data_IF_088066681070
#
_entry.id   IF_088066681070
#
_cell.length_a   1.000
_cell.length_b   1.000
_cell.length_c   1.000
_cell.angle_alpha   90.00
_cell.angle_beta   90.00
_cell.angle_gamma   90.00
#
_symmetry.space_group_name_H-M   'P 1'
#
loop_
_entity.id
_entity.type
_entity.pdbx_description
1 polymer ?
#
# COMPACT_ATOMS: atom_id res chain seq x y z
N UNK A 1 20.94 -38.50 -39.88
CA UNK A 1 21.80 -37.71 -39.27
C UNK A 1 20.52 -36.25 -38.83
N UNK A 2 19.80 -36.35 -38.00
CA UNK A 2 19.39 -37.22 -36.47
C UNK A 2 18.31 -36.56 -35.57
N UNK A 3 17.34 -37.14 -35.24
CA UNK A 3 16.59 -37.06 -34.45
C UNK A 3 16.81 -37.01 -33.16
N UNK A 4 16.66 -35.57 -32.75
CA UNK A 4 16.54 -35.35 -31.49
C UNK A 4 15.07 -35.03 -31.08
N UNK A 5 15.34 -36.19 -30.08
CA UNK A 5 13.81 -36.42 -28.70
C UNK A 5 14.01 -35.81 -27.57
N UNK A 6 13.73 -34.19 -27.27
CA UNK A 6 13.79 -33.98 -26.32
C UNK A 6 12.14 -34.21 -25.66
N UNK A 7 12.72 -35.31 -24.52
CA UNK A 7 12.40 -35.13 -23.20
C UNK A 7 10.84 -35.15 -22.86
N UNK A 8 9.92 -36.14 -23.10
CA UNK A 8 8.73 -36.45 -22.19
C UNK A 8 8.65 -36.32 -20.70
N UNK A 9 9.88 -35.77 -19.64
CA UNK A 9 10.11 -35.93 -18.93
C UNK A 9 10.00 -34.43 -17.98
N UNK A 10 9.54 -33.71 -18.90
CA UNK A 10 9.28 -32.12 -18.13
C UNK A 10 7.79 -31.70 -18.27
N UNK A 11 7.05 -32.88 -18.58
CA UNK A 11 5.50 -32.59 -18.07
C UNK A 11 5.01 -33.66 -16.82
N UNK A 12 6.37 -34.24 -15.60
CA UNK A 12 6.27 -34.47 -14.80
C UNK A 12 6.27 -34.05 -12.95
N UNK A 13 7.11 -32.57 -13.25
CA UNK A 13 6.91 -32.45 -12.25
C UNK A 13 7.07 -30.65 -11.78
N UNK A 14 5.20 -30.40 -12.82
CA UNK A 14 4.83 -29.05 -12.66
C UNK A 14 3.65 -29.27 -11.90
N UNK A 15 3.13 -30.36 -11.34
CA UNK A 15 2.56 -30.87 -10.13
C UNK A 15 3.12 -31.07 -8.63
N UNK A 16 3.83 -29.92 -8.69
CA UNK A 16 4.30 -29.64 -7.02
C UNK A 16 2.53 -29.50 -6.36
N UNK A 17 2.19 -30.17 -5.56
CA UNK A 17 1.53 -30.48 -4.96
C UNK A 17 0.67 -29.02 -4.21
N UNK A 18 -0.74 -28.76 -5.17
CA UNK A 18 -1.71 -28.30 -4.49
C UNK A 18 -2.24 -29.04 -3.14
N UNK A 19 -1.25 -28.64 -2.08
CA UNK A 19 -2.03 -29.07 -0.94
C UNK A 19 -3.80 -28.96 -0.63
N UNK A 20 -4.47 -30.41 -0.63
CA UNK A 20 -5.38 -29.70 -0.55
C UNK A 20 -5.79 -29.05 0.72
N UNK A 21 -6.35 -27.72 0.02
CA UNK A 21 -6.91 -26.47 1.09
C UNK A 21 -7.72 -27.02 2.03
N UNK A 22 -7.72 -27.08 3.50
CA UNK A 22 -8.95 -27.44 4.09
C UNK A 22 -10.25 -26.45 4.40
N UNK A 23 -11.06 -27.37 4.73
CA UNK A 23 -12.53 -25.60 4.40
C UNK A 23 -12.37 -25.00 5.77
N UNK A 24 -11.65 -25.24 6.77
CA UNK A 24 -11.40 -24.27 7.15
C UNK A 24 -10.98 -23.22 7.77
N UNK A 25 -9.54 -22.90 6.86
CA UNK A 25 -8.73 -22.08 6.21
C UNK A 25 -9.54 -21.51 4.74
N UNK A 26 -10.29 -21.68 4.14
CA UNK A 26 -11.14 -21.56 3.41
C UNK A 26 -12.04 -20.41 4.60
N UNK A 27 -12.97 -20.67 5.44
CA UNK A 27 -13.65 -20.59 6.11
C UNK A 27 -12.76 -18.91 6.75
N UNK A 28 -11.72 -19.06 7.18
CA UNK A 28 -10.53 -18.22 7.36
C UNK A 28 -10.69 -17.09 6.41
N UNK A 29 -10.37 -17.40 4.76
CA UNK A 29 -10.26 -16.77 3.91
C UNK A 29 -11.10 -15.59 3.82
N UNK A 30 -12.64 -16.04 3.99
CA UNK A 30 -13.89 -15.19 3.68
C UNK A 30 -14.13 -14.61 5.14
N UNK A 31 -13.92 -14.79 6.19
CA UNK A 31 -13.37 -14.29 7.27
C UNK A 31 -13.03 -13.14 6.86
N UNK A 32 -11.65 -13.24 6.85
CA UNK A 32 -10.59 -11.65 6.82
C UNK A 32 -10.94 -10.76 5.86
N UNK A 33 -11.49 -11.60 4.48
CA UNK A 33 -11.85 -10.94 3.31
C UNK A 33 -13.12 -9.95 3.53
N UNK A 34 -14.49 -10.81 4.21
CA UNK A 34 -15.80 -10.02 4.50
C UNK A 34 -15.43 -8.88 5.35
N UNK A 35 -14.52 -8.92 7.15
CA UNK A 35 -14.47 -8.06 8.15
C UNK A 35 -13.59 -7.20 6.88
N UNK A 36 -12.35 -7.16 6.18
CA UNK A 36 -11.76 -6.07 5.62
C UNK A 36 -12.09 -5.72 4.44
N UNK A 37 -13.67 -6.29 3.90
CA UNK A 37 -14.17 -5.69 2.98
C UNK A 37 -13.22 -5.65 1.59
N UNK A 38 -12.51 -6.79 1.06
CA UNK A 38 -11.92 -7.08 0.36
C UNK A 38 -12.92 -7.18 -0.87
N UNK A 39 -12.68 -6.79 -2.79
CA UNK A 39 -13.38 -7.08 -3.48
C UNK A 39 -14.00 -8.57 -4.07
N UNK A 40 -15.37 -8.63 -4.06
CA UNK A 40 -15.88 -9.83 -4.08
C UNK A 40 -15.40 -10.76 -5.27
N UNK A 41 -14.84 -9.86 -6.26
CA UNK A 41 -14.10 -11.14 -7.15
C UNK A 41 -12.22 -11.85 -6.83
N UNK A 42 -11.97 -11.30 -5.39
CA UNK A 42 -11.31 -12.00 -4.87
C UNK A 42 -11.19 -13.09 -4.06
N UNK A 43 -12.30 -13.20 -3.57
CA UNK A 43 -12.86 -14.30 -2.36
C UNK A 43 -12.31 -15.71 -3.14
N UNK A 44 -12.43 -17.00 -2.18
CA UNK A 44 -12.30 -18.18 -3.02
C UNK A 44 -13.42 -19.10 -3.16
N UNK A 45 -14.40 -18.24 -4.18
CA UNK A 45 -15.61 -18.89 -4.43
C UNK A 45 -15.20 -20.13 -5.31
N UNK A 46 -13.95 -20.66 -6.02
CA UNK A 46 -14.16 -21.82 -6.75
C UNK A 46 -14.06 -23.20 -5.89
N UNK A 47 -13.80 -22.70 -4.72
CA UNK A 47 -13.49 -23.93 -3.82
C UNK A 47 -15.16 -24.30 -3.23
N UNK A 48 -15.87 -23.04 -3.07
CA UNK A 48 -17.50 -22.77 -2.62
C UNK A 48 -18.43 -23.51 -3.61
N UNK A 49 -18.33 -23.11 -4.95
CA UNK A 49 -18.80 -23.44 -6.18
C UNK A 49 -18.58 -25.31 -6.10
N UNK A 50 -17.41 -25.59 -5.79
CA UNK A 50 -17.44 -26.84 -5.89
C UNK A 50 -17.53 -27.95 -4.93
N UNK A 51 -17.52 -27.24 -3.38
CA UNK A 51 -18.53 -27.74 -2.19
C UNK A 51 -20.20 -27.93 -2.81
N UNK A 52 -20.54 -26.59 -2.99
CA UNK A 52 -22.29 -26.88 -3.24
C UNK A 52 -22.01 -27.69 -4.36
N UNK A 53 -21.68 -28.38 -5.70
CA UNK A 53 -21.81 -29.26 -6.58
C UNK A 53 -22.03 -30.44 -5.91
N UNK A 54 -20.57 -31.12 -5.25
CA UNK A 54 -20.02 -32.47 -4.71
C UNK A 54 -20.97 -32.48 -3.53
N UNK A 55 -21.45 -31.70 -2.51
CA UNK A 55 -21.73 -32.36 -1.94
C UNK A 55 -23.65 -31.97 -1.45
N UNK A 56 -23.43 -30.90 -2.28
CA UNK A 56 -25.42 -30.42 -1.88
C UNK A 56 -25.48 -30.04 -0.53
N UNK A 57 -24.88 -30.01 0.28
CA UNK A 57 -25.31 -29.62 1.69
C UNK A 57 -24.87 -28.01 1.94
N UNK A 58 -25.95 -27.67 2.75
CA UNK A 58 -25.64 -26.15 3.15
C UNK A 58 -25.18 -26.22 4.16
N UNK A 59 -24.70 -26.97 5.10
CA UNK A 59 -23.83 -26.80 6.13
C UNK A 59 -22.66 -25.87 5.94
N UNK A 60 -21.78 -25.73 4.52
CA UNK A 60 -20.92 -25.09 4.41
C UNK A 60 -21.31 -23.76 4.63
N UNK A 61 -22.02 -23.32 3.79
CA UNK A 61 -22.75 -22.19 3.73
C UNK A 61 -23.40 -21.61 5.34
N UNK A 62 -24.20 -22.16 6.20
CA UNK A 62 -24.22 -22.08 7.45
C UNK A 62 -23.28 -21.70 8.28
N UNK A 63 -22.04 -22.60 8.13
CA UNK A 63 -20.60 -22.18 9.44
C UNK A 63 -20.32 -20.60 8.49
N UNK A 64 -20.07 -20.66 6.87
CA UNK A 64 -19.65 -19.40 6.29
C UNK A 64 -20.54 -17.98 6.89
N UNK A 65 -22.06 -18.12 6.95
CA UNK A 65 -22.68 -17.17 7.52
C UNK A 65 -22.02 -16.60 8.76
N UNK A 66 -21.82 -17.97 10.07
CA UNK A 66 -21.42 -17.72 10.88
C UNK A 66 -20.12 -17.37 11.59
N UNK A 67 -19.04 -17.37 10.17
CA UNK A 67 -17.55 -17.19 10.32
C UNK A 67 -17.92 -15.53 9.67
N UNK A 68 -18.63 -14.81 8.78
CA UNK A 68 -19.13 -13.57 8.31
C UNK A 68 -19.98 -12.93 8.93
N UNK A 69 -21.40 -12.73 8.10
CA UNK A 69 -22.48 -11.86 8.85
C UNK A 69 -23.12 -11.83 10.19
N UNK A 70 -22.93 -13.71 10.45
CA UNK A 70 -23.75 -13.56 11.60
C UNK A 70 -22.49 -13.89 12.96
N UNK A 71 -21.30 -13.78 12.58
CA UNK A 71 -20.21 -13.55 13.63
C UNK A 71 -20.42 -12.21 14.67
N UNK A 72 -19.88 -12.53 15.43
CA UNK A 72 -20.22 -11.42 16.90
C UNK A 72 -19.72 -10.20 16.56
N UNK A 73 -18.22 -10.38 15.80
CA UNK A 73 -17.70 -8.93 15.56
C UNK A 73 -18.27 -8.39 14.66
N UNK A 74 -19.49 -9.06 13.80
CA UNK A 74 -20.02 -7.95 12.41
C UNK A 74 -21.27 -7.98 13.29
N UNK A 75 -21.81 -7.74 14.39
CA UNK A 75 -22.87 -7.34 15.32
C UNK A 75 -21.88 -5.51 16.08
N UNK A 76 -20.69 -6.05 16.80
CA UNK A 76 -20.14 -4.91 17.37
C UNK A 76 -19.21 -3.88 16.22
N UNK A 77 -19.05 -4.48 15.11
CA UNK A 77 -17.80 -3.81 14.50
C UNK A 77 -18.44 -3.96 12.84
N UNK A 78 -19.83 -3.39 12.30
CA UNK A 78 -20.14 -3.78 10.90
C UNK A 78 -19.52 -3.64 9.68
N UNK A 79 -19.24 -4.41 8.68
CA UNK A 79 -18.49 -3.89 7.51
C UNK A 79 -19.97 -3.04 6.88
N UNK A 80 -19.40 -2.42 5.81
CA UNK A 80 -20.41 -1.26 4.97
C UNK A 80 -22.12 -1.77 4.99
N UNK A 81 -23.23 -1.32 4.94
CA UNK A 81 -24.61 -2.18 5.02
C UNK A 81 -24.69 -2.70 2.81
N UNK A 82 -23.87 -2.01 1.83
CA UNK A 82 -23.82 -1.73 0.74
C UNK A 82 -23.19 -2.99 0.93
N UNK A 83 -21.98 -3.11 1.44
CA UNK A 83 -21.01 -4.70 0.88
C UNK A 83 -21.45 -5.99 1.35
N UNK A 84 -22.17 -5.75 2.46
CA UNK A 84 -22.77 -6.94 3.34
C UNK A 84 -24.51 -7.14 2.33
N UNK A 85 -24.70 -6.42 1.98
CA UNK A 85 -25.72 -6.60 0.85
C UNK A 85 -25.10 -7.09 -0.29
N UNK A 86 -24.58 -7.03 -0.92
CA UNK A 86 -23.96 -7.57 -2.07
C UNK A 86 -22.88 -8.88 -1.85
N UNK A 87 -22.66 -9.39 -0.82
CA UNK A 87 -21.98 -10.19 -0.49
C UNK A 87 -23.03 -11.14 0.10
N UNK A 88 -23.76 -10.88 0.63
CA UNK A 88 -25.13 -11.62 0.78
C UNK A 88 -25.82 -12.19 -0.20
N UNK A 89 -26.26 -11.51 -1.23
CA UNK A 89 -26.84 -11.59 -2.45
C UNK A 89 -25.97 -12.71 -3.20
N UNK A 90 -24.55 -12.10 -3.25
CA UNK A 90 -23.64 -13.27 -3.84
C UNK A 90 -23.72 -15.15 -3.84
N UNK A 91 -23.99 -14.89 -2.11
CA UNK A 91 -24.03 -16.83 -1.91
C UNK A 91 -25.34 -16.82 -2.04
N UNK A 92 -26.54 -16.33 -2.05
CA UNK A 92 -27.60 -16.71 -2.39
C UNK A 92 -27.78 -16.95 -4.00
N UNK A 93 -27.37 -16.10 -5.10
CA UNK A 93 -27.08 -16.22 -6.05
C UNK A 93 -26.48 -17.80 -6.61
N UNK A 94 -25.42 -17.99 -5.71
CA UNK A 94 -24.50 -18.99 -6.12
C UNK A 94 -24.92 -20.47 -5.58
N UNK A 95 -25.41 -20.21 -4.45
CA UNK A 95 -26.56 -21.37 -4.31
C UNK A 95 -27.56 -22.01 -5.48
N UNK A 96 -28.45 -20.64 -5.57
CA UNK A 96 -29.53 -20.86 -6.55
C UNK A 96 -28.66 -21.50 -8.20
N UNK A 97 -27.38 -21.33 -8.38
CA UNK A 97 -27.02 -21.37 -10.01
C UNK A 97 -26.31 -22.89 -9.64
N UNK A 98 -25.98 -23.30 -8.38
CA UNK A 98 -25.70 -24.85 -8.37
C UNK A 98 -26.69 -25.68 -7.83
N UNK A 99 -28.45 -25.28 -8.11
CA UNK A 99 -29.75 -25.82 -7.80
C UNK A 99 -30.12 -26.08 -6.60
N UNK A 100 -29.21 -25.40 -5.62
CA UNK A 100 -29.62 -25.53 -4.45
C UNK A 100 -30.66 -24.68 -3.79
N UNK A 101 -31.76 -24.68 -3.10
CA UNK A 101 -32.25 -24.33 -2.01
C UNK A 101 -31.84 -23.52 -0.96
N UNK A 102 -31.10 -22.27 -1.31
CA UNK A 102 -31.12 -21.09 -0.23
C UNK A 102 -30.98 -21.02 0.89
N UNK A 103 -30.46 -21.30 2.21
CA UNK A 103 -30.81 -21.61 3.31
C UNK A 103 -31.79 -20.29 4.02
N UNK A 104 -32.54 -20.39 4.86
CA UNK A 104 -33.46 -19.42 4.47
C UNK A 104 -32.62 -18.54 6.07
N UNK A 105 -31.47 -18.89 6.81
CA UNK A 105 -30.85 -18.12 7.26
C UNK A 105 -29.73 -17.06 6.68
N UNK A 106 -30.01 -17.18 5.45
CA UNK A 106 -29.45 -16.01 4.47
C UNK A 106 -30.33 -14.82 4.41
N UNK A 107 -31.63 -15.82 3.87
CA UNK A 107 -32.37 -14.73 3.49
C UNK A 107 -33.02 -13.62 4.44
N UNK A 108 -32.64 -14.34 5.79
CA UNK A 108 -33.12 -13.75 7.30
C UNK A 108 -31.74 -12.63 7.68
N UNK A 109 -30.84 -12.94 7.05
CA UNK A 109 -29.87 -11.71 7.32
C UNK A 109 -29.59 -10.83 6.29
N UNK A 110 -30.00 -11.27 5.13
CA UNK A 110 -30.25 -10.57 4.13
C UNK A 110 -31.24 -9.07 4.19
N UNK A 111 -32.71 -9.66 4.92
CA UNK A 111 -33.35 -9.00 5.44
C UNK A 111 -33.41 -8.00 5.79
N UNK A 112 -32.58 -8.51 7.65
CA UNK A 112 -31.96 -7.46 8.41
C UNK A 112 -31.30 -6.76 7.40
N UNK A 113 -30.15 -6.54 7.19
CA UNK A 113 -29.28 -5.81 6.45
C UNK A 113 -30.08 -4.91 5.54
N UNK A 114 -31.24 -5.20 4.49
CA UNK A 114 -32.40 -4.50 3.54
C UNK A 114 -32.44 -3.70 4.91
N UNK A 115 -33.18 -3.76 6.31
CA UNK A 115 -33.62 -2.67 6.78
C UNK A 115 -32.86 -1.49 7.80
N UNK A 116 -31.61 -1.56 7.57
CA UNK A 116 -30.51 -0.82 7.57
C UNK A 116 -30.07 0.70 6.69
N UNK A 117 -30.20 1.53 7.77
CA UNK A 117 -29.86 3.08 6.85
C UNK A 117 -28.42 2.95 5.86
N UNK A 118 -27.94 3.19 5.15
CA UNK A 118 -26.48 3.47 4.33
C UNK A 118 -25.74 4.44 5.11
N UNK A 119 -24.90 4.62 5.78
CA UNK A 119 -23.76 5.79 6.29
C UNK A 119 -22.89 5.68 5.43
N UNK A 120 -21.95 7.04 5.54
CA UNK A 120 -21.15 7.46 5.08
C UNK A 120 -19.45 6.42 5.71
N UNK A 121 -20.03 5.90 6.73
CA UNK A 121 -19.14 5.53 7.78
C UNK A 121 -18.82 3.67 7.85
N UNK A 122 -17.74 3.34 7.96
CA UNK A 122 -18.26 1.87 8.01
C UNK A 122 -17.26 1.15 8.72
N UNK A 123 -17.10 -0.40 9.57
CA UNK A 123 -15.97 -0.66 10.09
C UNK A 123 -15.20 -1.84 9.26
N UNK A 124 -13.78 -1.46 9.42
CA UNK A 124 -13.15 -2.93 8.77
C UNK A 124 -12.63 -3.63 10.10
N UNK A 125 -12.12 -4.45 9.85
CA UNK A 125 -11.39 -5.61 10.71
C UNK A 125 -10.62 -6.00 10.90
N UNK A 126 -9.11 -6.26 10.70
CA UNK A 126 -8.01 -7.02 10.40
C UNK A 126 -7.29 -7.84 11.32
N UNK A 127 -7.52 -9.29 11.45
CA UNK A 127 -7.58 -10.05 12.69
C UNK A 127 -5.41 -10.11 12.58
N UNK A 128 -5.12 -10.10 13.79
CA UNK A 128 -3.56 -10.29 13.99
C UNK A 128 -2.91 -11.25 13.64
N UNK A 129 -3.92 -12.82 13.70
CA UNK A 129 -3.18 -13.83 14.03
C UNK A 129 -4.11 -14.67 13.19
N UNK A 130 -3.64 -15.40 12.20
CA UNK A 130 -4.58 -16.18 10.96
C UNK A 130 -4.63 -17.44 12.13
N UNK A 131 -4.35 -17.92 13.10
CA UNK A 131 -5.10 -18.90 13.89
C UNK A 131 -5.42 -18.68 15.22
N UNK A 132 -6.01 -17.27 15.53
CA UNK A 132 -6.31 -16.78 16.48
C UNK A 132 -7.88 -17.37 16.75
N UNK A 133 -8.05 -17.43 18.19
CA UNK A 133 -9.25 -18.15 19.02
C UNK A 133 -10.71 -17.57 18.26
N UNK A 134 -12.08 -18.26 17.87
CA UNK A 134 -12.93 -17.40 17.48
C UNK A 134 -13.60 -16.07 17.84
N UNK A 135 -13.06 -16.04 19.18
CA UNK A 135 -12.89 -14.04 19.10
C UNK A 135 -11.96 -13.57 19.04
N UNK A 136 -11.66 -13.79 18.00
CA UNK A 136 -10.45 -13.19 17.84
C UNK A 136 -9.60 -12.14 18.14
N UNK A 137 -8.47 -11.83 18.09
CA UNK A 137 -7.60 -10.58 17.95
C UNK A 137 -7.33 -9.76 17.20
N UNK A 138 -8.52 -9.06 16.81
CA UNK A 138 -8.42 -7.99 15.85
C UNK A 138 -8.50 -6.61 16.02
N UNK A 139 -8.05 -5.55 15.12
CA UNK A 139 -7.58 -4.58 15.15
C UNK A 139 -8.83 -3.67 14.23
N UNK A 140 -9.76 -3.44 14.92
CA UNK A 140 -11.63 -2.56 14.50
C UNK A 140 -10.93 -1.35 13.64
N UNK A 141 -11.14 -0.97 12.85
CA UNK A 141 -11.49 0.77 12.39
C UNK A 141 -12.84 1.43 11.97
N UNK A 142 -13.19 2.66 12.35
CA UNK A 142 -13.78 2.78 11.30
C UNK A 142 -13.03 3.45 10.34
N UNK A 143 -13.79 4.01 9.25
CA UNK A 143 -13.09 4.12 7.97
C UNK A 143 -14.45 4.77 6.99
N UNK A 144 -14.34 5.34 6.46
CA UNK A 144 -14.93 6.16 5.23
C UNK A 144 -15.36 5.20 4.43
N UNK A 145 -16.41 5.10 3.52
CA UNK A 145 -17.04 3.91 2.62
C UNK A 145 -15.82 4.22 1.45
N UNK A 146 -15.73 6.09 0.88
CA UNK A 146 -15.77 6.25 -0.36
C UNK A 146 -13.98 6.67 0.32
N UNK A 147 -12.74 6.17 -0.38
CA UNK A 147 -11.61 6.56 -0.51
C UNK A 147 -10.95 7.68 -0.96
N UNK A 148 -11.80 8.78 -1.17
CA UNK A 148 -11.52 10.17 -1.07
C UNK A 148 -13.15 10.65 -0.51
N UNK A 149 -12.75 11.83 0.52
CA UNK A 149 -14.13 12.13 1.39
C UNK A 149 -13.51 13.11 2.26
N UNK A 150 -14.13 14.49 2.34
CA UNK A 150 -13.84 15.44 3.13
C UNK A 150 -12.44 16.19 2.83
N UNK A 151 -12.09 15.94 1.47
CA UNK A 151 -10.78 16.48 1.28
C UNK A 151 -9.84 15.10 1.60
N UNK A 152 -9.82 14.67 2.12
CA UNK A 152 -8.35 13.41 2.47
C UNK A 152 -8.46 12.24 2.14
N UNK A 153 -7.95 11.18 2.14
CA UNK A 153 -7.43 10.33 1.82
C UNK A 153 -7.11 9.27 3.17
N UNK A 154 -7.04 9.65 4.17
CA UNK A 154 -6.50 9.59 5.00
C UNK A 154 -7.75 8.62 6.37
N UNK A 155 -8.98 9.05 5.69
CA UNK A 155 -10.19 8.48 6.26
C UNK A 155 -10.24 6.67 6.11
N UNK A 156 -9.37 6.08 5.11
CA UNK A 156 -9.23 4.92 4.64
C UNK A 156 -8.03 4.26 4.95
N UNK A 157 -7.91 2.99 5.18
CA UNK A 157 -6.42 2.31 5.00
C UNK A 157 -5.64 1.99 3.89
N UNK A 158 -4.88 2.27 3.36
CA UNK A 158 -4.09 2.31 2.32
C UNK A 158 -3.44 0.62 2.38
N UNK A 159 -2.57 0.12 1.10
CA UNK A 159 -2.11 -1.32 0.92
C UNK A 159 -0.78 -1.07 1.77
N UNK A 160 0.02 0.06 1.48
CA UNK A 160 1.54 0.19 2.24
C UNK A 160 1.55 -0.15 3.66
N UNK A 161 -0.24 0.37 4.34
CA UNK A 161 -0.70 0.74 5.82
C UNK A 161 -0.39 -1.22 5.86
N UNK A 162 -1.04 -1.93 5.45
CA UNK A 162 -1.53 -2.88 5.65
C UNK A 162 0.07 -4.23 5.72
N UNK A 163 0.86 -3.79 4.33
CA UNK A 163 2.18 -4.52 4.18
C UNK A 163 3.15 -4.11 5.77
N UNK A 164 3.03 -2.42 5.80
CA UNK A 164 4.17 -2.25 7.18
C UNK A 164 3.23 -2.91 8.51
N UNK A 165 2.19 -3.12 8.60
CA UNK A 165 1.58 -3.92 9.57
C UNK A 165 2.21 -5.55 9.98
N UNK A 166 1.73 -5.75 8.57
CA UNK A 166 2.50 -7.15 8.37
C UNK A 166 3.94 -7.35 8.71
N UNK A 167 4.68 -6.51 8.03
CA UNK A 167 6.61 -6.06 8.73
C UNK A 167 7.10 -6.06 10.09
N UNK A 168 6.03 -5.25 10.72
CA UNK A 168 5.90 -5.15 11.81
C UNK A 168 5.58 -6.30 12.62
N UNK A 169 4.72 -7.18 12.56
CA UNK A 169 4.11 -8.05 13.23
C UNK A 169 5.42 -9.65 13.21
N UNK A 170 6.12 -9.07 12.10
CA UNK A 170 7.36 -9.86 11.78
C UNK A 170 8.77 -9.38 12.48
N UNK A 171 8.81 -7.78 12.91
CA UNK A 171 10.08 -7.60 13.16
C UNK A 171 9.42 -6.62 14.37
N UNK A 172 9.16 -7.63 15.80
CA UNK A 172 8.76 -6.80 16.95
C UNK A 172 10.01 -6.14 17.60
N UNK A 173 11.10 -6.66 17.91
CA UNK A 173 12.30 -6.16 18.10
C UNK A 173 12.81 -4.95 17.86
N UNK A 174 12.05 -4.51 16.75
CA UNK A 174 12.73 -3.13 16.13
C UNK A 174 11.74 -1.92 16.66
N UNK A 175 10.98 -2.33 17.78
CA UNK A 175 9.82 -1.16 18.64
C UNK A 175 9.85 -1.58 20.21
N UNK A 176 10.08 -2.83 20.52
CA UNK A 176 9.75 -3.35 21.83
C UNK A 176 10.87 -2.06 22.43
N UNK A 177 9.92 -1.76 23.59
CA UNK A 177 11.01 -0.84 24.54
C UNK A 177 11.28 0.60 23.98
N UNK A 178 10.67 0.67 22.57
CA UNK A 178 11.08 2.24 21.96
C UNK A 178 10.09 3.23 21.91
N UNK A 179 10.30 4.46 22.32
CA UNK A 179 9.59 5.63 21.70
C UNK A 179 9.49 5.63 19.70
N UNK A 180 8.01 5.34 19.48
CA UNK A 180 7.76 5.37 18.22
C UNK A 180 6.82 6.40 17.81
N UNK A 181 7.39 7.13 16.45
CA UNK A 181 6.34 8.55 15.79
C UNK A 181 6.29 8.00 14.55
N UNK A 182 4.81 7.99 14.28
CA UNK A 182 4.54 7.75 12.87
C UNK A 182 3.91 8.76 12.54
N UNK A 183 4.51 9.21 11.12
CA UNK A 183 4.50 9.88 9.76
C UNK A 183 3.34 9.84 9.19
N UNK A 184 1.82 10.74 9.31
CA UNK A 184 0.75 10.58 8.68
C UNK A 184 -0.20 8.78 8.45
N UNK A 185 -0.32 8.89 9.74
CA UNK A 185 -1.08 7.63 10.67
C UNK A 185 -2.48 7.66 9.79
N UNK A 186 -3.26 8.12 9.19
CA UNK A 186 -4.47 8.02 8.55
C UNK A 186 -5.68 7.46 10.05
N UNK A 187 -6.21 6.66 9.72
CA UNK A 187 -6.98 5.88 10.94
C UNK A 187 -6.19 4.71 11.37
N UNK A 188 -4.85 4.60 11.25
CA UNK A 188 -3.93 4.18 12.43
C UNK A 188 -3.75 2.81 12.58
N UNK A 189 -3.59 1.99 11.44
CA UNK A 189 -3.63 0.51 11.18
C UNK A 189 -2.79 0.34 11.66
N UNK A 190 -1.35 0.71 11.45
CA UNK A 190 0.21 0.70 11.44
C UNK A 190 0.18 0.65 13.08
N UNK A 191 0.06 1.78 13.70
CA UNK A 191 0.32 2.53 14.52
C UNK A 191 -0.30 1.22 15.81
N UNK A 192 -1.51 1.33 15.70
CA UNK A 192 -2.51 0.44 16.38
C UNK A 192 -2.04 -0.80 16.69
N UNK A 193 -0.85 -1.45 15.08
CA UNK A 193 -0.73 -3.04 15.16
C UNK A 193 0.67 -3.18 16.41
N UNK A 194 1.47 -1.76 15.96
CA UNK A 194 3.02 -1.65 17.01
C UNK A 194 2.50 -2.09 18.35
N UNK A 195 1.59 -1.00 18.47
CA UNK A 195 1.37 -0.83 20.13
C UNK A 195 0.72 -2.30 21.06
N UNK A 196 -0.13 -2.66 20.17
CA UNK A 196 -0.73 -4.60 19.94
C UNK A 196 0.37 -5.46 20.22
N UNK A 197 1.08 -5.23 19.32
CA UNK A 197 2.40 -6.81 18.87
C UNK A 197 3.23 -6.38 19.71
N UNK A 198 4.02 -5.30 19.68
CA UNK A 198 5.51 -4.65 19.43
C UNK A 198 6.25 -4.39 21.12
N UNK A 199 4.99 -3.78 22.02
CA UNK A 199 5.42 -3.58 23.13
C UNK A 199 6.28 -2.10 23.24
N UNK A 200 6.04 -1.15 22.46
CA UNK A 200 6.41 0.24 22.81
C UNK A 200 6.66 1.09 23.81
N UNK A 201 7.45 1.83 24.56
CA UNK A 201 6.87 2.41 25.83
C UNK A 201 6.20 3.96 25.41
N UNK A 202 6.12 4.14 24.17
CA UNK A 202 5.65 5.47 23.36
C UNK A 202 5.74 5.60 22.33
N UNK A 203 3.84 5.49 22.16
CA UNK A 203 3.96 5.91 20.63
C UNK A 203 3.05 7.21 20.15
N UNK A 204 3.40 7.74 19.51
CA UNK A 204 2.82 8.90 18.56
C UNK A 204 2.32 9.22 17.43
N UNK A 205 0.82 9.59 17.53
CA UNK A 205 0.51 9.02 15.92
C UNK A 205 0.44 10.33 15.86
N UNK A 206 0.49 10.77 14.28
CA UNK A 206 0.82 12.24 13.78
C UNK A 206 -0.01 12.18 12.30
N UNK A 207 -0.86 13.15 12.14
CA UNK A 207 -1.25 13.87 10.93
C UNK A 207 -1.36 15.28 10.71
N UNK A 208 -1.57 15.40 9.55
CA UNK A 208 -1.86 17.30 9.65
C UNK A 208 -3.23 17.72 9.33
N UNK A 209 -4.35 16.65 9.01
CA UNK A 209 -5.56 16.93 9.02
C UNK A 209 -6.23 16.56 10.39
N UNK A 210 -7.06 18.02 10.87
CA UNK A 210 -7.94 18.22 12.14
C UNK A 210 -9.07 16.99 12.08
N UNK A 211 -9.64 16.29 10.99
CA UNK A 211 -10.72 15.41 10.57
C UNK A 211 -10.20 14.12 10.94
N UNK A 212 -8.95 13.77 10.18
CA UNK A 212 -7.84 12.28 10.47
C UNK A 212 -7.95 12.31 11.55
N UNK A 213 -7.59 13.45 12.46
CA UNK A 213 -6.61 13.08 13.71
C UNK A 213 -7.96 13.00 14.59
N UNK A 214 -9.18 12.94 14.53
CA UNK A 214 -10.21 13.15 15.25
C UNK A 214 -10.93 11.78 14.84
N UNK A 215 -10.74 11.32 13.93
CA UNK A 215 -10.83 9.73 13.48
C UNK A 215 -9.94 8.48 14.09
N UNK A 216 -9.08 9.23 13.96
CA UNK A 216 -7.76 8.44 14.64
C UNK A 216 -7.62 8.37 16.18
N UNK A 217 -7.99 9.75 16.66
CA UNK A 217 -8.84 9.38 18.37
C UNK A 217 -9.23 8.72 18.48
N UNK A 218 -10.54 8.34 17.48
CA UNK A 218 -11.73 7.45 17.86
C UNK A 218 -11.12 6.07 17.58
N UNK A 219 -10.23 5.62 16.74
CA UNK A 219 -10.24 4.25 16.48
C UNK A 219 -8.88 3.94 17.49
N UNK A 220 -8.05 4.77 17.85
CA UNK A 220 -7.01 4.54 19.09
C UNK A 220 -7.86 4.14 20.31
N UNK A 221 -8.87 4.88 20.35
CA UNK A 221 -9.62 4.42 21.78
C UNK A 221 -10.66 2.81 21.84
N UNK A 222 -11.00 2.82 20.44
CA UNK A 222 -11.94 1.87 20.53
C UNK A 222 -11.18 0.31 20.25
N UNK A 223 -9.55 0.50 20.16
CA UNK A 223 -8.58 -0.46 20.15
C UNK A 223 -8.28 -0.95 21.68
N UNK A 224 -8.75 0.24 22.75
CA UNK A 224 -7.99 0.34 24.19
C UNK A 224 -7.04 0.84 24.60
N UNK A 225 -6.60 1.61 23.37
CA UNK A 225 -5.02 2.53 23.59
C UNK A 225 -5.15 3.56 23.91
N UNK A 226 -4.54 3.87 25.09
CA UNK A 226 -4.98 5.07 25.87
C UNK A 226 -5.24 5.21 27.28
N UNK A 227 -5.23 6.29 28.02
CA UNK A 227 -5.90 5.57 29.61
C UNK A 227 -5.01 5.79 30.41
N UNK A 228 -3.68 6.10 30.41
CA UNK A 228 -2.16 6.28 31.55
C UNK A 228 -2.07 4.88 31.30
N UNK A 229 -2.77 3.80 30.06
CA UNK A 229 -2.12 2.25 30.57
C UNK A 229 -0.86 1.89 29.51
N UNK A 230 0.37 1.76 29.25
CA UNK A 230 1.23 1.05 28.53
C UNK A 230 0.97 0.85 26.90
N UNK A 231 1.24 0.79 26.01
CA UNK A 231 2.12 2.42 25.66
C UNK A 231 1.43 3.51 26.05
N UNK A 232 2.39 4.24 26.40
CA UNK A 232 2.34 6.26 26.77
C UNK A 232 1.32 6.24 24.88
N UNK A 233 0.21 6.44 24.75
CA UNK A 233 -0.20 6.87 23.29
C UNK A 233 -0.48 7.99 23.06
N UNK A 234 0.12 8.97 22.19
CA UNK A 234 -0.75 10.28 21.97
C UNK A 234 -0.99 10.65 20.27
N UNK A 235 -2.07 11.39 20.58
CA UNK A 235 -2.14 11.68 19.09
C UNK A 235 -1.97 12.95 18.36
N UNK A 236 -1.14 13.30 17.90
CA UNK A 236 -0.88 15.06 17.72
C UNK A 236 -0.91 15.50 16.70
N UNK A 237 -0.84 16.49 15.75
CA UNK A 237 -0.92 17.45 14.99
C UNK A 237 0.37 17.49 14.53
N UNK A 238 0.49 17.14 13.43
CA UNK A 238 2.20 17.50 12.45
C UNK A 238 1.85 17.58 11.08
N UNK A 239 2.17 18.49 10.68
CA UNK A 239 2.70 19.05 9.46
C UNK A 239 4.24 19.12 8.86
N UNK A 240 4.05 18.34 7.83
CA UNK A 240 5.82 18.18 7.49
C UNK A 240 6.50 19.31 7.15
N UNK A 241 5.40 20.02 6.13
CA UNK A 241 6.48 21.56 5.82
C UNK A 241 6.25 22.95 7.34
N UNK A 242 5.80 22.70 8.34
CA UNK A 242 5.58 23.55 8.73
C UNK A 242 6.50 23.09 10.40
N UNK A 243 6.16 21.63 10.85
CA UNK A 243 7.07 21.46 11.96
C UNK A 243 8.10 21.74 12.21
N UNK A 244 7.75 22.64 13.44
CA UNK A 244 9.14 23.58 14.46
C UNK A 244 10.06 22.27 15.31
N UNK A 245 10.95 22.63 15.23
CA UNK A 245 12.10 21.77 15.78
C UNK A 245 11.83 21.39 17.11
N UNK A 246 11.11 22.53 18.01
CA UNK A 246 10.88 22.08 19.47
C UNK A 246 10.02 20.95 19.45
N UNK A 247 8.84 20.88 18.26
CA UNK A 247 7.99 19.97 18.60
C UNK A 247 8.46 18.21 18.18
N UNK A 248 9.75 18.55 17.61
CA UNK A 248 10.15 17.36 17.24
C UNK A 248 11.39 16.77 18.41
N UNK A 249 11.84 17.90 19.03
CA UNK A 249 12.80 17.77 20.25
C UNK A 249 11.94 16.89 21.18
N UNK A 250 10.63 17.30 21.20
CA UNK A 250 9.74 16.81 22.68
C UNK A 250 9.13 15.32 22.26
N UNK A 251 9.02 15.18 21.22
CA UNK A 251 8.84 13.84 20.48
C UNK A 251 10.00 12.55 20.80
N UNK A 252 10.84 12.69 21.01
CA UNK A 252 12.56 11.94 20.72
C UNK A 252 11.95 10.73 20.36
N UNK A 253 11.70 10.58 19.26
CA UNK A 253 11.37 9.17 18.78
C UNK A 253 12.72 8.58 18.44
N UNK A 254 12.63 7.29 18.92
CA UNK A 254 13.98 6.06 18.43
C UNK A 254 13.93 5.75 17.19
N UNK A 255 12.21 5.06 16.94
CA UNK A 255 11.93 5.16 15.69
C UNK A 255 11.44 5.60 14.98
N UNK A 256 10.86 6.11 13.53
CA UNK A 256 9.88 6.78 13.16
C UNK A 256 9.50 5.93 11.90
N UNK A 257 8.07 5.64 11.68
CA UNK A 257 7.67 5.54 10.69
C UNK A 257 6.83 5.65 9.96
N UNK A 258 6.42 5.36 8.52
CA UNK A 258 5.62 6.21 7.56
C UNK A 258 4.86 4.95 6.51
N UNK A 259 3.53 5.38 6.25
CA UNK A 259 2.99 4.25 5.20
C UNK A 259 2.08 4.76 4.02
N UNK A 260 2.12 5.09 2.80
CA UNK A 260 1.28 5.62 2.03
C UNK A 260 1.29 5.10 0.68
N UNK A 261 0.41 5.39 -0.35
CA UNK A 261 0.56 5.54 -1.76
C UNK A 261 1.33 6.51 -2.55
N UNK A 262 1.38 6.26 -3.45
CA UNK A 262 2.69 6.87 -4.92
C UNK A 262 1.70 6.53 -5.82
N UNK A 263 0.44 6.88 -6.36
CA UNK A 263 -0.08 7.42 -7.49
C UNK A 263 -0.22 8.65 -8.47
N UNK A 264 0.24 8.90 -9.74
CA UNK A 264 0.06 10.00 -10.46
C UNK A 264 -1.68 10.14 -10.90
N UNK A 265 -2.19 11.86 -10.58
CA UNK A 265 -3.48 11.78 -11.34
C UNK A 265 -3.53 13.16 -11.44
N UNK A 266 -4.32 13.96 -12.14
CA UNK A 266 -4.62 15.22 -12.82
C UNK A 266 -4.25 16.29 -11.91
N UNK A 267 -3.95 17.24 -11.83
CA UNK A 267 -4.41 18.25 -10.98
C UNK A 267 -5.28 19.29 -11.59
N UNK A 268 -6.91 19.44 -10.84
CA UNK A 268 -7.59 20.32 -10.88
C UNK A 268 -8.39 20.39 -9.70
N UNK A 269 -8.11 22.04 -9.20
CA UNK A 269 -8.60 22.36 -8.31
C UNK A 269 -7.71 23.15 -6.72
N UNK A 270 -7.47 23.70 -7.09
CA UNK A 270 -6.55 24.88 -5.78
C UNK A 270 -7.96 24.68 -4.52
N UNK A 271 -7.76 23.43 -3.87
CA UNK A 271 -7.95 23.88 -2.21
C UNK A 271 -8.08 21.92 -1.97
N UNK A 272 -7.09 21.63 -2.21
CA UNK A 272 -7.18 19.94 -1.06
C UNK A 272 -6.07 19.60 -1.06
N UNK A 273 -5.35 19.72 0.18
CA UNK A 273 -3.48 19.07 0.50
C UNK A 273 -4.12 18.12 1.83
N UNK A 274 -3.85 17.00 1.38
CA UNK A 274 -3.93 15.78 2.01
C UNK A 274 -3.82 14.71 1.89
N UNK A 275 -2.94 13.85 2.68
CA UNK A 275 -2.09 12.56 2.54
C UNK A 275 -2.78 11.08 0.65
N UNK A 276 -3.50 12.45 0.24
CA UNK A 276 -3.08 11.52 -1.33
C UNK A 276 -1.44 11.78 -1.91
N UNK A 277 -0.91 12.37 -1.51
CA UNK A 277 0.34 12.87 -1.75
C UNK A 277 1.93 12.99 -0.89
N UNK A 278 2.72 11.72 -0.53
CA UNK A 278 3.41 11.17 -0.37
C UNK A 278 4.85 11.77 -1.36
N UNK A 279 4.11 12.04 -2.66
CA UNK A 279 5.27 11.73 -3.73
C UNK A 279 4.87 12.95 -4.81
N UNK A 280 4.34 13.28 -5.00
CA UNK A 280 3.61 13.87 -6.27
C UNK A 280 3.84 15.78 -6.57
N UNK A 281 3.76 16.31 -4.90
CA UNK A 281 3.88 17.51 -5.15
C UNK A 281 5.28 17.80 -4.83
N UNK A 282 6.26 18.05 -5.50
CA UNK A 282 7.58 18.15 -4.96
C UNK A 282 7.65 18.64 -3.72
N UNK A 283 7.23 19.60 -3.51
CA UNK A 283 6.90 20.69 -1.69
C UNK A 283 6.65 19.52 -1.22
N UNK A 284 5.39 18.86 -1.15
CA UNK A 284 5.42 17.60 0.25
C UNK A 284 6.55 16.64 0.10
N UNK A 285 6.93 16.10 -1.20
CA UNK A 285 8.20 15.19 -1.15
C UNK A 285 9.66 16.16 -0.65
N UNK A 286 9.68 17.16 -0.97
CA UNK A 286 10.81 17.63 -0.17
C UNK A 286 10.44 18.34 0.85
N UNK A 287 9.33 18.40 1.82
CA UNK A 287 8.84 18.50 3.06
C UNK A 287 8.69 17.37 4.02
N UNK A 288 8.96 16.52 3.51
CA UNK A 288 9.05 15.33 4.15
C UNK A 288 10.51 14.74 4.06
N UNK A 289 11.11 15.22 3.18
CA UNK A 289 12.83 15.00 2.73
C UNK A 289 13.43 16.05 4.17
N UNK A 290 12.65 16.98 4.19
CA UNK A 290 13.08 18.19 5.48
C UNK A 290 13.26 18.07 6.64
N UNK A 291 11.92 17.48 6.70
CA UNK A 291 11.38 17.08 8.19
C UNK A 291 12.20 15.32 8.67
N UNK A 292 12.90 15.03 7.80
CA UNK A 292 13.02 13.36 8.11
C UNK A 292 14.54 13.84 8.49
N UNK A 293 14.93 14.58 7.44
CA UNK A 293 16.54 15.49 7.77
C UNK A 293 16.69 16.11 9.08
N UNK A 294 15.33 17.12 9.38
CA UNK A 294 15.39 17.45 10.84
C UNK A 294 15.61 16.90 12.11
N UNK A 295 14.81 15.50 12.02
CA UNK A 295 14.18 14.58 12.91
C UNK A 295 15.77 14.12 13.38
N UNK A 296 16.65 13.29 12.10
CA UNK A 296 17.92 13.09 12.22
C UNK A 296 19.33 14.00 12.41
N UNK A 297 19.31 15.35 12.51
CA UNK A 297 19.45 16.40 13.13
C UNK A 297 19.31 16.50 14.44
N UNK A 298 18.04 16.36 15.15
CA UNK A 298 17.61 16.18 16.71
C UNK A 298 18.43 15.14 17.07
N UNK A 299 17.90 13.60 16.45
CA UNK A 299 17.82 12.01 16.86
C UNK A 299 18.69 11.83 15.63
N UNK A 300 20.05 11.73 16.16
CA UNK A 300 20.67 10.98 15.10
C UNK A 300 20.76 9.35 15.22
N UNK A 301 20.55 8.66 16.49
CA UNK A 301 20.37 7.85 16.12
C UNK A 301 18.31 6.68 15.93
N UNK A 302 17.99 7.68 15.16
CA UNK A 302 16.47 7.47 15.33
C UNK A 302 16.27 6.85 13.78
N UNK A 303 15.97 5.84 13.68
CA UNK A 303 15.93 4.59 12.78
C UNK A 303 14.12 5.10 11.88
N UNK A 304 14.59 5.02 10.72
CA UNK A 304 13.46 6.01 9.93
C UNK A 304 13.19 4.73 8.89
N UNK A 305 11.94 4.42 9.15
CA UNK A 305 11.23 3.75 7.79
C UNK A 305 9.94 3.86 7.09
N UNK A 306 10.26 3.88 5.74
CA UNK A 306 9.35 4.63 5.20
C UNK A 306 8.64 3.13 4.09
N UNK A 307 7.38 2.94 3.91
CA UNK A 307 6.95 1.77 3.19
C UNK A 307 6.17 2.77 2.47
N UNK A 308 6.21 2.38 0.63
CA UNK A 308 5.36 3.39 -0.05
C UNK A 308 4.70 2.17 -1.07
N UNK A 309 3.27 2.18 -1.42
CA UNK A 309 3.19 1.71 -2.62
C UNK A 309 3.27 2.46 -3.95
N UNK A 310 3.98 1.66 -4.96
CA UNK A 310 4.66 2.20 -5.81
C UNK A 310 3.82 2.04 -6.43
N UNK A 311 2.66 3.21 -7.38
CA UNK A 311 1.86 2.98 -8.48
C UNK A 311 1.82 3.55 -10.08
N UNK A 312 3.00 4.61 -9.52
CA UNK A 312 4.32 5.30 -10.57
C UNK A 312 5.54 5.56 -9.80
N UNK A 313 6.25 4.64 -10.99
CA UNK A 313 7.66 4.72 -10.59
C UNK A 313 8.28 5.56 -11.02
N UNK A 314 8.10 6.85 -11.66
CA UNK A 314 9.04 7.71 -12.15
C UNK A 314 8.17 8.47 -11.07
N UNK A 315 7.72 8.55 -10.42
CA UNK A 315 7.32 9.77 -9.19
C UNK A 315 7.43 9.18 -7.80
N UNK A 316 7.66 7.61 -7.80
CA UNK A 316 8.45 7.73 -6.56
C UNK A 316 10.15 7.51 -6.72
N UNK A 317 10.62 7.49 -8.10
CA UNK A 317 12.26 7.73 -8.54
C UNK A 317 12.31 8.97 -8.23
N UNK A 318 11.54 10.26 -8.39
CA UNK A 318 11.54 11.60 -7.91
C UNK A 318 11.82 11.70 -6.72
N UNK A 319 10.72 10.80 -5.64
CA UNK A 319 11.30 11.68 -3.98
C UNK A 319 12.41 10.95 -3.15
N UNK A 320 13.32 9.36 -3.93
CA UNK A 320 14.10 8.99 -3.81
C UNK A 320 15.49 9.75 -4.48
N UNK A 321 15.00 10.55 -5.17
CA UNK A 321 16.43 12.19 -5.54
C UNK A 321 16.22 13.00 -4.43
N UNK A 322 14.59 13.30 -3.98
CA UNK A 322 14.82 14.37 -3.21
C UNK A 322 15.09 13.87 -1.80
N UNK A 323 15.01 12.75 -1.17
CA UNK A 323 15.76 12.59 -0.05
C UNK A 323 17.30 13.15 -0.01
N UNK A 324 17.93 12.34 -1.21
CA UNK A 324 19.41 12.24 -1.84
C UNK A 324 20.19 14.04 -1.92
N UNK A 325 19.00 14.74 -2.36
CA UNK A 325 19.11 16.22 -2.31
C UNK A 325 19.21 16.77 -1.12
N UNK A 326 18.51 16.26 -0.23
CA UNK A 326 18.56 17.18 1.31
C UNK A 326 19.60 16.31 2.21
N UNK A 327 20.82 15.54 1.62
CA UNK A 327 21.48 14.36 2.18
C UNK A 327 21.43 13.69 2.90
N UNK A 328 20.59 12.84 2.43
CA UNK A 328 19.83 11.64 3.16
C UNK A 328 19.98 10.16 2.40
N UNK A 329 20.41 9.68 3.19
CA UNK A 329 20.66 7.48 2.01
C UNK A 329 19.40 7.35 2.27
N UNK A 330 19.30 6.28 1.25
CA UNK A 330 17.77 5.08 1.21
C UNK A 330 18.59 3.62 0.95
N UNK A 331 18.27 2.87 1.97
CA UNK A 331 17.79 1.53 1.93
C UNK A 331 17.33 0.55 1.50
N UNK A 332 16.67 -0.01 0.58
CA UNK A 332 15.76 -0.89 0.58
C UNK A 332 15.60 -2.03 1.34
N UNK A 333 14.79 -2.65 1.82
CA UNK A 333 14.41 -3.53 3.04
C UNK A 333 13.89 -4.70 2.29
N UNK A 334 14.96 -5.59 2.21
CA UNK A 334 14.31 -6.79 0.97
C UNK A 334 13.90 -8.46 2.27
N UNK A 335 12.63 -8.79 1.97
CA UNK A 335 12.86 -9.95 2.47
C UNK A 335 11.23 -10.39 2.15
N UNK A 336 11.16 -11.70 2.29
CA UNK A 336 9.56 -11.99 2.59
C UNK A 336 8.85 -10.76 3.34
N UNK A 337 7.48 -10.85 3.68
CA UNK A 337 6.46 -10.35 4.64
C UNK A 337 5.51 -11.42 4.56
N UNK A 338 5.17 -11.56 5.32
CA UNK A 338 4.18 -12.61 5.85
C UNK A 338 2.82 -12.15 5.27
N UNK A 339 1.93 -13.12 4.41
CA UNK A 339 0.49 -12.76 4.32
C UNK A 339 -0.67 -12.83 5.58
N UNK A 340 -0.51 -12.14 6.18
CA UNK A 340 -1.83 -11.76 7.48
C UNK A 340 -3.14 -10.95 6.76
N UNK A 341 -2.81 -9.89 6.14
CA UNK A 341 -3.81 -9.57 5.74
C UNK A 341 -4.36 -9.43 4.24
N UNK A 342 -5.72 -9.84 3.60
CA UNK A 342 -5.68 -9.75 2.61
C UNK A 342 -6.08 -8.16 1.73
N UNK A 343 -5.27 -8.39 0.90
CA UNK A 343 -5.02 -7.39 -0.33
C UNK A 343 -4.43 -7.33 -1.16
N UNK A 344 -4.52 -6.53 -2.04
CA UNK A 344 -4.35 -6.78 -3.74
C UNK A 344 -2.55 -6.65 -3.31
N UNK A 345 -1.69 -7.02 -3.78
CA UNK A 345 -0.07 -7.15 -4.19
C UNK A 345 0.34 -6.81 -5.30
N UNK A 346 -0.85 -6.51 -6.53
CA UNK A 346 -0.18 -6.03 -7.92
C UNK A 346 0.70 -4.71 -7.78
N UNK A 347 0.11 -4.02 -7.22
CA UNK A 347 0.90 -2.95 -6.90
C UNK A 347 2.29 -3.47 -6.06
N UNK A 348 3.58 -2.99 -6.83
CA UNK A 348 4.82 -3.14 -5.99
C UNK A 348 4.70 -2.30 -4.93
N UNK A 349 5.38 -3.07 -3.57
CA UNK A 349 5.12 -1.86 -2.36
C UNK A 349 6.84 -2.28 -2.13
N UNK A 350 7.33 -0.73 -1.76
CA UNK A 350 8.52 -0.88 -1.34
C UNK A 350 8.82 -0.42 -0.11
N UNK A 351 9.32 -0.81 1.40
CA UNK A 351 9.96 -0.38 2.43
C UNK A 351 11.38 0.02 2.16
N UNK A 352 11.59 1.49 2.79
CA UNK A 352 13.43 1.54 2.63
C UNK A 352 13.48 2.06 4.29
N UNK A 353 14.86 1.99 4.57
CA UNK A 353 15.83 2.66 5.70
C UNK A 353 16.28 3.73 5.11
N UNK A 354 15.70 5.12 5.99
CA UNK A 354 16.42 6.13 5.48
C UNK A 354 16.89 6.66 6.57
N UNK A 355 18.30 7.16 6.60
CA UNK A 355 20.14 7.59 7.16
C UNK A 355 20.12 8.56 6.27
N UNK A 356 21.27 9.72 7.57
CA UNK A 356 22.44 10.37 6.64
C UNK A 356 23.27 10.19 5.91
N UNK A 357 23.37 10.53 5.17
CA UNK A 357 24.37 10.50 4.32
C UNK A 357 25.97 10.13 4.87
N UNK A 358 26.11 10.85 5.72
CA UNK A 358 27.20 10.81 6.59
C UNK A 358 27.92 9.75 7.28
N UNK A 359 26.34 8.81 7.56
CA UNK A 359 26.60 8.34 8.62
C UNK A 359 26.21 6.35 7.61
N UNK A 360 26.26 6.58 6.43
CA UNK A 360 26.53 4.78 6.36
C UNK A 360 26.72 4.05 6.58
N UNK A 361 25.90 2.89 6.20
CA UNK A 361 26.42 1.68 7.46
C UNK A 361 27.94 1.30 6.96
N UNK A 362 28.84 1.04 8.20
CA UNK A 362 30.18 0.65 7.73
C UNK A 362 30.49 -0.94 6.97
N UNK A 363 29.26 -1.62 7.06
CA UNK A 363 29.43 -2.53 6.12
C UNK A 363 28.61 -2.71 4.97
N UNK A 364 29.84 -2.18 4.08
CA UNK A 364 29.62 -2.85 2.85
C UNK A 364 30.65 -2.04 1.88
N UNK A 365 31.89 -2.13 2.43
CA UNK A 365 33.00 -1.47 1.85
C UNK A 365 33.98 -2.46 1.05
N UNK A 366 33.22 -3.43 0.32
CA UNK A 366 34.06 -4.65 -0.26
C UNK A 366 33.12 -5.19 -1.30
N UNK A 367 32.86 -5.09 -2.92
CA UNK A 367 32.36 -5.14 -3.77
C UNK A 367 31.98 -4.39 -4.54
N UNK A 368 32.31 -3.95 -5.93
CA UNK A 368 31.59 -2.87 -6.86
C UNK A 368 32.34 -1.30 -6.84
N UNK A 369 33.56 -0.83 -6.74
CA UNK A 369 33.79 0.43 -7.62
C UNK A 369 33.59 0.02 -8.82
N UNK A 370 32.19 0.09 -9.28
CA UNK A 370 32.07 0.23 -11.12
C UNK A 370 32.73 1.32 -11.31
N UNK A 371 34.02 1.20 -12.57
CA UNK A 371 34.78 2.02 -12.84
C UNK A 371 33.62 3.11 -14.01
N UNK A 372 33.46 4.48 -14.13
CA UNK A 372 32.94 5.23 -14.78
C UNK A 372 33.54 5.08 -15.94
N UNK A 373 32.65 4.58 -17.09
CA UNK A 373 33.22 4.75 -18.52
C UNK A 373 34.01 5.58 -18.80
N UNK A 374 34.78 6.37 -18.36
CA UNK A 374 35.35 7.90 -19.54
C UNK A 374 37.05 8.01 -18.03
N UNK A 375 37.43 7.06 -18.15
CA UNK A 375 38.97 7.26 -17.38
C UNK A 375 40.12 6.55 -18.21
N UNK A 376 40.00 5.58 -19.49
CA UNK A 376 41.26 5.10 -19.61
C UNK A 376 41.45 5.05 -21.08
N UNK A 377 41.64 6.13 -21.53
CA UNK A 377 42.38 6.00 -22.82
C UNK A 377 43.19 7.55 -22.58
N UNK A 378 44.59 6.72 -22.02
CA UNK A 378 45.72 7.73 -22.16
C UNK A 378 46.59 7.41 -20.97
N UNK A 379 47.30 6.27 -21.47
CA UNK A 379 48.61 5.97 -21.47
C UNK A 379 48.82 4.26 -21.54
N UNK A 380 49.29 4.81 -23.31
CA UNK A 380 50.96 4.00 -22.98
C UNK A 380 51.31 3.44 -24.30
N UNK A 381 52.54 4.32 -24.58
CA UNK A 381 53.42 4.29 -25.82
C UNK A 381 54.28 2.50 -25.81
N UNK A 382 53.74 1.89 -26.70
CA UNK A 382 55.13 1.35 -26.91
C UNK A 382 55.25 0.21 -28.47
N UNK A 383 55.79 -0.24 -29.08
CA UNK A 383 55.98 -0.11 -29.95
C UNK A 383 56.31 -1.30 -30.92
N UNK A 384 55.97 -1.72 -32.08
CA UNK A 384 56.93 -2.08 -33.30
C UNK A 384 55.97 -3.45 -33.55
N UNK A 385 55.76 -3.63 -35.13
CA UNK A 385 55.58 -4.64 -36.12
C UNK A 385 54.25 -4.27 -36.53
N UNK A 386 54.45 -3.42 -37.98
CA UNK A 386 55.41 -3.31 -39.42
C UNK A 386 53.93 -4.09 -40.56
N UNK A 387 54.00 -2.86 -41.40
CA UNK A 387 53.31 -3.33 -42.97
C UNK A 387 52.13 -4.37 -43.03
N UNK A 388 51.11 -3.57 -43.97
CA UNK A 388 51.27 -3.77 -45.19
C UNK A 388 49.92 -2.89 -45.45
N UNK A 389 50.44 -1.85 -46.83
CA UNK A 389 48.89 -1.66 -47.68
C UNK A 389 48.60 -0.03 -47.49
N UNK A 390 49.14 0.86 -48.17
CA UNK A 390 49.11 1.79 -49.16
C UNK A 390 48.12 1.80 -49.89
N UNK A 391 46.71 2.27 -50.13
CA UNK A 391 46.56 3.31 -50.97
C UNK A 391 44.79 4.05 -51.16
N UNK A 392 45.59 4.96 -51.56
CA UNK A 392 43.83 5.84 -52.23
C UNK A 392 43.14 6.50 -51.14
N UNK A 393 43.01 8.42 -50.78
CA UNK A 393 41.73 8.98 -51.41
C UNK A 393 41.88 8.85 -52.57
N UNK A 394 40.71 9.66 -53.30
CA UNK A 394 39.53 11.40 -52.48
C UNK A 394 38.17 10.54 -52.44
N UNK A 395 36.94 11.64 -52.32
CA UNK A 395 36.93 12.62 -52.77
C UNK A 395 35.53 13.35 -52.14
N UNK A 396 35.24 14.59 -51.54
CA UNK A 396 34.34 15.47 -51.92
C UNK A 396 33.84 15.64 -52.97
N UNK A 397 32.84 16.51 -53.36
CA UNK A 397 32.01 17.54 -52.97
C UNK A 397 30.76 18.21 -52.42
N UNK A 398 31.12 19.42 -51.81
CA UNK A 398 29.98 20.27 -51.06
C UNK A 398 29.07 20.95 -52.56
N UNK A 399 28.18 21.04 -51.96
CA UNK A 399 27.40 22.55 -52.47
C UNK A 399 25.73 22.59 -51.85
N UNK A 400 25.61 23.85 -51.13
CA UNK A 400 24.75 24.77 -50.63
C UNK A 400 23.44 24.62 -51.65
N UNK A 401 22.01 25.24 -50.93
CA UNK A 401 20.98 25.82 -51.63
C UNK A 401 19.07 26.12 -50.77
N UNK A 402 19.62 26.94 -50.49
CA UNK A 402 18.23 27.00 -49.44
C UNK A 402 17.02 27.53 -50.01
N UNK A 403 15.75 27.07 -49.44
CA UNK A 403 14.49 26.89 -49.90
C UNK A 403 13.38 26.34 -48.95
N UNK A 404 12.46 26.32 -48.38
CA UNK A 404 11.17 27.35 -48.49
C UNK A 404 10.58 26.80 -47.19
N UNK A 405 9.96 28.33 -46.77
CA UNK A 405 9.16 28.43 -45.91
C UNK A 405 7.90 27.76 -46.04
N UNK A 406 7.08 26.65 -44.96
CA UNK A 406 5.67 26.45 -45.35
C UNK A 406 5.10 26.78 -44.08
N UNK A 407 4.14 27.96 -43.77
CA UNK A 407 3.23 27.91 -42.51
C UNK A 407 2.09 26.85 -42.35
N UNK A 408 2.04 26.33 -41.17
CA UNK A 408 0.85 25.54 -40.53
C UNK A 408 0.31 26.20 -39.66
N UNK A 409 -1.26 26.74 -40.07
CA UNK A 409 -2.12 27.53 -39.36
C UNK A 409 -3.23 26.49 -39.05
N UNK A 410 -3.53 26.32 -37.65
CA UNK A 410 -4.96 25.54 -36.72
C UNK A 410 -6.46 25.41 -37.07
N UNK A 411 -6.79 24.91 -37.40
CA UNK A 411 -7.87 24.53 -37.69
C UNK A 411 -9.31 25.15 -37.01
N UNK A 412 -9.61 26.35 -36.63
CA UNK A 412 -11.22 26.54 -36.33
C UNK A 412 -12.18 25.35 -36.62
N UNK A 413 -12.76 24.63 -34.92
CA UNK A 413 -14.29 24.32 -34.91
C UNK A 413 -14.78 25.01 -34.27
N UNK A 414 -16.44 24.96 -35.20
CA UNK A 414 -17.40 25.79 -34.58
C UNK A 414 -17.95 25.61 -33.30
N UNK A 415 -18.49 26.11 -32.29
CA UNK A 415 -19.59 25.60 -31.63
C UNK A 415 -20.92 26.25 -32.04
N UNK A 416 -21.87 25.29 -31.99
CA UNK A 416 -22.98 25.24 -32.16
C UNK A 416 -23.82 25.85 -31.13
N UNK A 417 -24.72 27.18 -30.43
CA UNK A 417 -25.67 27.02 -30.00
C UNK A 417 -26.77 26.22 -30.03
N UNK A 418 -27.66 25.92 -28.67
CA UNK A 418 -28.99 25.42 -29.15
C UNK A 418 -29.41 26.33 -28.28
N UNK A 419 -30.50 26.68 -28.46
CA UNK A 419 -31.43 27.10 -27.58
C UNK A 419 -32.76 26.82 -27.48
N UNK A 420 -33.45 26.72 -26.57
CA UNK A 420 -34.69 26.37 -26.60
C UNK A 420 -35.67 26.38 -25.35
N UNK A 421 -35.96 27.92 -25.04
CA UNK A 421 -37.30 28.18 -25.12
C UNK A 421 -37.80 27.43 -23.65
N UNK A 422 -38.42 28.57 -22.98
CA UNK A 422 -38.91 28.19 -21.54
C UNK A 422 -40.57 27.73 -21.88
N UNK A 423 -41.32 27.33 -21.53
CA UNK A 423 -42.59 27.06 -21.36
C UNK A 423 -43.80 27.24 -19.72
N UNK A 424 -44.12 28.10 -19.26
CA UNK A 424 -45.34 28.44 -18.99
C UNK A 424 -44.54 28.58 -17.24
#
# INVERSE_FOLDING_TARGET
MGKQEVNKHTWKMAHSEQKERKPEDILRDFRASFFSMNRLASFPWTFLDSELQSNKSSEFISELLKQTCLHPLCGKFPPSVRFRRIFLSELIKRQEAAGCDPLDELYDALAEVLGVEETLLCHKSYFLVLNASPNGDAISLVENVAVISEGTTGLVTWEAALYLAEWVLENPQVFTGRSVLELGSGVGLTGITVCRSCSPVRFVFSDCHAVVLEKLRENVRLNGLGGGKSPSVTVDQLDWATAPEEQIRRIRPDTVIAAGPVESGPARSRAVIVLKYVVYDPEVAGSLADLLLKILNCWAAAEILICSTIRNPETYGGFKLRLEAAGLGHQVLTGPVGAVFPYSRLAPIELIKVFRKDEAPLHLGAASRGRTFWSQLSSQRCPLLARRFLRKSPSLPSELGNSERRDWKPARRRRRQIESLSGT
#
